data_IF_678866079103
#
_entry.id   IF_678866079103
#
_cell.length_a   1.000
_cell.length_b   1.000
_cell.length_c   1.000
_cell.angle_alpha   90.00
_cell.angle_beta   90.00
_cell.angle_gamma   90.00
#
_symmetry.space_group_name_H-M   'P 1'
#
loop_
_entity.id
_entity.type
_entity.pdbx_description
1 polymer ?
#
# COMPACT_ATOMS: atom_id res chain seq x y z
N UNK A 1 25.26 -3.96 5.64
CA UNK A 1 24.19 -4.28 6.35
C UNK A 1 23.40 -5.41 5.37
N UNK A 2 23.63 -6.60 6.03
CA UNK A 2 22.98 -7.72 5.42
C UNK A 2 21.10 -6.93 4.99
N UNK A 3 20.11 -6.81 3.87
CA UNK A 3 19.05 -7.03 3.71
C UNK A 3 17.91 -7.28 4.46
N UNK A 4 18.21 -8.71 5.00
CA UNK A 4 17.21 -8.88 6.54
C UNK A 4 17.51 -8.35 7.73
N UNK A 5 18.32 -7.42 7.71
CA UNK A 5 19.20 -6.81 9.36
C UNK A 5 18.07 -5.43 8.93
N UNK A 6 17.90 -5.08 7.70
CA UNK A 6 17.45 -3.65 7.66
C UNK A 6 15.81 -4.06 7.57
N UNK A 7 15.25 -5.03 7.00
CA UNK A 7 14.06 -5.43 7.21
C UNK A 7 13.45 -5.85 8.37
N UNK A 8 14.40 -6.13 9.45
CA UNK A 8 13.85 -6.92 10.96
C UNK A 8 13.67 -5.18 11.80
N UNK A 9 14.61 -4.36 11.43
CA UNK A 9 14.76 -3.16 12.03
C UNK A 9 13.36 -2.39 11.14
N UNK A 10 13.11 -2.38 10.47
CA UNK A 10 12.04 -1.46 9.95
C UNK A 10 10.62 -1.92 10.53
N UNK A 11 10.60 -3.33 10.41
CA UNK A 11 9.42 -3.71 11.01
C UNK A 11 9.23 -3.95 12.59
N UNK A 12 10.22 -3.80 13.35
CA UNK A 12 10.70 -3.20 14.68
C UNK A 12 9.88 -1.87 15.29
N UNK A 13 10.47 -1.06 14.10
CA UNK A 13 10.10 0.77 14.03
C UNK A 13 8.68 0.57 13.53
N UNK A 14 7.91 -0.13 13.10
CA UNK A 14 6.48 0.29 12.58
C UNK A 14 5.55 -0.12 13.87
N UNK A 15 6.21 -1.82 14.48
CA UNK A 15 5.26 -1.80 15.44
C UNK A 15 5.28 -1.36 16.77
N UNK A 16 6.78 -0.20 16.52
CA UNK A 16 6.79 0.64 18.65
C UNK A 16 5.84 2.09 17.79
N UNK A 17 5.49 1.94 16.73
CA UNK A 17 4.96 3.81 16.29
C UNK A 17 4.05 3.64 16.07
N UNK A 18 3.63 2.26 15.41
CA UNK A 18 1.44 2.70 15.04
C UNK A 18 1.49 1.30 15.91
N UNK A 19 -0.30 1.43 15.28
CA UNK A 19 -1.23 -0.05 16.21
C UNK A 19 -1.73 -0.56 15.02
N UNK A 20 -1.50 -2.36 15.71
CA UNK A 20 -2.57 -2.70 14.25
C UNK A 20 -4.23 -2.90 14.91
N UNK A 21 -4.84 -2.51 13.81
CA UNK A 21 -6.33 -1.84 14.18
C UNK A 21 -7.00 -2.21 12.57
N UNK A 22 -8.55 -2.17 12.84
CA UNK A 22 -8.94 -2.51 11.69
C UNK A 22 -9.06 -0.71 10.84
N UNK A 23 -9.65 -1.30 9.42
CA UNK A 23 -9.67 -0.68 9.07
C UNK A 23 -10.83 0.27 8.75
N UNK A 24 -11.00 1.50 10.06
CA UNK A 24 -12.28 1.96 10.51
C UNK A 24 -12.47 3.21 9.58
N UNK A 25 -13.11 3.42 8.25
CA UNK A 25 -13.49 4.29 7.75
C UNK A 25 -13.79 5.83 8.12
N UNK A 26 -12.29 5.99 8.87
CA UNK A 26 -12.57 7.69 9.66
C UNK A 26 -12.37 8.70 8.17
N UNK A 27 -12.26 8.35 6.98
CA UNK A 27 -12.46 9.44 6.03
C UNK A 27 -13.52 9.09 4.94
N UNK A 28 -14.19 7.68 5.39
CA UNK A 28 -15.45 7.74 5.00
C UNK A 28 -16.88 7.53 5.51
N UNK A 29 -17.11 8.11 6.72
CA UNK A 29 -17.99 8.26 7.83
C UNK A 29 -19.38 7.65 7.83
N UNK A 30 -19.73 7.77 6.54
CA UNK A 30 -21.20 7.32 6.17
C UNK A 30 -21.37 5.83 5.35
N UNK A 31 -20.14 4.97 5.46
CA UNK A 31 -19.35 3.70 4.63
C UNK A 31 -19.27 2.71 5.91
N UNK A 32 -20.28 1.29 5.66
CA UNK A 32 -19.70 0.16 6.68
C UNK A 32 -17.35 0.21 6.90
N UNK A 33 -17.12 0.46 7.78
CA UNK A 33 -15.84 0.37 7.57
C UNK A 33 -15.42 -1.23 6.92
N UNK A 34 -13.87 -1.05 6.57
CA UNK A 34 -13.38 -2.26 5.59
C UNK A 34 -12.82 -3.15 7.24
N UNK A 35 -13.88 -3.48 7.99
CA UNK A 35 -13.67 -4.57 9.04
C UNK A 35 -13.01 -5.32 8.89
N UNK A 36 -13.15 -6.18 7.91
CA UNK A 36 -12.11 -6.95 7.57
C UNK A 36 -10.60 -7.15 7.30
N UNK A 37 -10.02 -5.72 7.22
CA UNK A 37 -9.01 -5.87 6.86
C UNK A 37 -8.79 -4.71 8.37
N UNK A 38 -6.95 -5.40 8.59
CA UNK A 38 -6.37 -5.15 9.83
C UNK A 38 -5.38 -4.40 8.91
N UNK A 39 -4.56 -3.17 9.62
CA UNK A 39 -3.22 -2.73 9.20
C UNK A 39 -2.70 -1.91 10.26
N UNK A 40 -1.30 -2.11 10.70
CA UNK A 40 -0.24 -0.96 11.29
C UNK A 40 -0.30 -0.03 11.07
N UNK A 41 -1.12 1.36 11.63
CA UNK A 41 -1.44 2.45 11.36
C UNK A 41 -1.11 2.98 12.46
N UNK A 42 -1.09 4.92 12.10
CA UNK A 42 -1.19 5.58 13.18
C UNK A 42 -2.35 6.56 13.55
N UNK A 43 -2.53 6.60 14.43
CA UNK A 43 -3.33 7.36 15.12
C UNK A 43 -3.00 7.85 16.09
N UNK A 44 -4.05 8.94 17.32
CA UNK A 44 -3.73 10.17 17.99
C UNK A 44 -3.04 9.66 19.31
N UNK A 45 -2.58 8.48 19.43
CA UNK A 45 -1.98 7.83 20.92
C UNK A 45 -1.08 7.38 20.26
N UNK A 46 -0.45 7.28 18.76
CA UNK A 46 0.95 6.69 18.01
C UNK A 46 1.84 7.48 18.40
N UNK A 47 3.17 7.34 18.59
CA UNK A 47 4.44 7.95 18.49
C UNK A 47 4.20 8.96 17.08
N UNK A 48 4.39 8.19 16.04
CA UNK A 48 4.47 8.97 14.70
C UNK A 48 3.58 9.80 14.44
N UNK A 49 2.46 9.76 15.22
CA UNK A 49 0.89 10.88 14.77
C UNK A 49 2.01 12.11 15.21
N UNK A 50 2.14 12.58 16.32
CA UNK A 50 2.51 13.39 17.22
C UNK A 50 3.92 13.99 16.85
N UNK A 51 4.67 12.99 15.62
CA UNK A 51 5.90 13.36 15.21
C UNK A 51 5.87 14.66 14.40
N UNK A 52 6.99 15.41 14.58
CA UNK A 52 6.83 16.60 13.72
C UNK A 52 7.77 16.25 12.43
N UNK A 53 7.73 17.17 11.14
CA UNK A 53 8.45 16.99 10.14
C UNK A 53 9.85 16.98 10.08
N UNK A 54 10.02 18.01 11.25
CA UNK A 54 11.76 18.21 11.66
C UNK A 54 11.98 16.92 12.64
N UNK A 55 11.28 16.55 13.38
CA UNK A 55 11.64 15.37 14.22
C UNK A 55 11.73 14.30 13.29
N UNK A 56 11.18 13.78 12.41
CA UNK A 56 11.15 12.86 11.33
C UNK A 56 12.37 13.07 10.30
N UNK A 57 12.72 13.89 10.00
CA UNK A 57 13.98 14.86 9.05
C UNK A 57 14.95 14.35 10.43
N UNK A 58 15.05 14.64 11.54
CA UNK A 58 16.29 14.38 12.69
C UNK A 58 16.70 13.25 12.84
N UNK A 59 15.74 11.92 12.16
CA UNK A 59 15.96 10.21 12.09
C UNK A 59 16.09 10.20 10.97
N UNK A 60 16.29 11.28 9.69
CA UNK A 60 16.21 10.37 8.45
C UNK A 60 15.33 9.61 8.15
N UNK A 61 13.91 9.95 8.31
CA UNK A 61 12.69 9.29 8.02
C UNK A 61 11.76 10.09 7.22
N UNK A 62 11.75 9.59 6.01
CA UNK A 62 10.57 10.36 4.89
C UNK A 62 9.15 10.28 5.56
N UNK A 63 8.25 10.71 5.69
CA UNK A 63 7.02 11.12 5.66
C UNK A 63 6.42 10.09 5.38
N UNK A 64 5.82 9.59 6.49
CA UNK A 64 5.41 8.11 6.88
C UNK A 64 4.00 7.70 6.76
N UNK A 65 3.70 7.97 5.21
CA UNK A 65 2.76 7.94 4.26
C UNK A 65 2.21 6.14 4.60
N UNK A 66 2.89 5.56 4.52
CA UNK A 66 2.25 4.02 4.72
C UNK A 66 1.88 3.94 6.23
N UNK A 67 1.99 4.62 7.11
CA UNK A 67 1.01 4.70 8.43
C UNK A 67 -0.49 4.84 8.49
N UNK A 68 -1.08 5.45 7.36
CA UNK A 68 -1.89 6.12 7.26
C UNK A 68 -2.93 4.99 5.83
N UNK A 69 -4.40 4.83 6.40
CA UNK A 69 -5.26 4.34 5.67
C UNK A 69 -5.63 5.83 4.70
N UNK A 70 -5.24 5.81 3.76
CA UNK A 70 -5.69 6.70 2.84
C UNK A 70 -6.76 7.09 2.23
N UNK A 71 -7.76 7.45 1.82
CA UNK A 71 -9.21 7.83 1.46
C UNK A 71 -9.25 6.84 -0.22
N UNK A 72 -8.57 7.05 -0.86
CA UNK A 72 -8.71 6.53 -2.52
C UNK A 72 -7.71 4.96 -2.06
N UNK A 73 -6.80 4.96 -1.59
CA UNK A 73 -6.64 3.19 -1.16
C UNK A 73 -7.62 2.40 -0.62
N UNK A 74 -8.32 3.32 0.69
CA UNK A 74 -9.28 2.71 1.20
C UNK A 74 -10.92 2.68 0.10
N UNK A 75 -11.04 3.51 -0.78
CA UNK A 75 -12.25 3.09 -1.64
C UNK A 75 -11.73 2.31 -2.90
N UNK A 76 -10.12 1.94 -3.37
CA UNK A 76 -10.23 0.68 -3.96
C UNK A 76 -10.28 -0.89 -3.57
N UNK A 77 -9.85 -0.44 -2.21
CA UNK A 77 -9.64 -2.12 -1.40
C UNK A 77 -11.08 -2.31 -0.95
N UNK A 78 -12.46 -1.24 -1.00
CA UNK A 78 -13.51 -1.66 -0.44
C UNK A 78 -14.13 -1.80 -2.16
N UNK A 79 -14.04 -1.32 -3.38
CA UNK A 79 -14.17 -1.84 -4.51
C UNK A 79 -14.09 -3.27 -5.17
N UNK A 80 -13.04 -3.40 -4.54
CA UNK A 80 -12.29 -5.03 -5.25
C UNK A 80 -13.08 -6.33 -4.07
N UNK A 81 -13.34 -5.92 -2.74
CA UNK A 81 -14.18 -6.64 -2.08
C UNK A 81 -15.79 -6.87 -1.76
N UNK A 82 -16.20 -5.63 -2.88
CA UNK A 82 -17.19 -5.59 -2.97
C UNK A 82 -17.69 -6.40 -4.24
N UNK A 83 -16.40 -5.95 -5.16
CA UNK A 83 -16.86 -6.92 -6.92
C UNK A 83 -15.74 -7.78 -6.97
N UNK A 84 -15.10 -8.57 -6.42
CA UNK A 84 -13.96 -9.68 -6.17
C UNK A 84 -13.58 -9.79 -7.74
N UNK A 85 -14.60 -9.99 -9.14
CA UNK A 85 -14.50 -10.57 -9.97
C UNK A 85 -13.29 -9.41 -10.87
N UNK A 86 -13.41 -8.30 -10.87
CA UNK A 86 -12.09 -7.67 -10.56
C UNK A 86 -10.75 -8.32 -11.04
N UNK A 87 -10.49 -9.04 -9.86
CA UNK A 87 -9.39 -9.22 -9.12
C UNK A 87 -8.92 -11.15 -9.28
N UNK A 88 -10.38 -11.63 -9.11
CA UNK A 88 -10.51 -13.05 -8.69
C UNK A 88 -9.59 -13.75 -9.84
N UNK A 89 -8.90 -14.52 -9.47
CA UNK A 89 -7.68 -15.60 -10.69
C UNK A 89 -6.99 -15.00 -11.61
N UNK A 90 -6.79 -13.73 -11.01
CA UNK A 90 -5.71 -12.59 -11.91
C UNK A 90 -4.42 -12.43 -11.50
N UNK A 91 -3.45 -12.05 -11.95
CA UNK A 91 -2.33 -11.47 -11.32
C UNK A 91 -2.22 -9.90 -11.16
N UNK A 92 -2.02 -9.31 -9.86
CA UNK A 92 -1.97 -7.75 -9.57
C UNK A 92 -1.25 -7.44 -9.13
N UNK A 93 -0.91 -5.76 -9.59
CA UNK A 93 -0.04 -5.44 -8.95
C UNK A 93 -0.77 -3.91 -8.37
N UNK A 94 -0.61 -3.78 -7.21
CA UNK A 94 -0.64 -2.80 -6.25
C UNK A 94 0.40 -1.78 -6.58
N UNK A 95 0.56 -0.87 -6.99
CA UNK A 95 1.49 0.25 -7.01
C UNK A 95 1.25 1.32 -6.10
N UNK A 96 2.70 2.08 -5.63
CA UNK A 96 2.55 2.99 -4.92
C UNK A 96 1.30 2.73 -3.70
N UNK A 97 1.66 1.49 -3.14
CA UNK A 97 1.21 0.51 -2.33
C UNK A 97 1.00 0.85 -0.75
N UNK A 98 2.21 1.94 0.12
CA UNK A 98 2.13 2.42 1.03
C UNK A 98 2.01 1.01 2.15
N UNK A 99 1.14 0.97 2.91
CA UNK A 99 0.88 0.18 3.66
C UNK A 99 0.51 -0.91 3.44
N UNK A 100 0.12 -1.15 2.20
CA UNK A 100 -0.44 -2.66 1.20
C UNK A 100 -1.01 -2.97 1.19
N UNK A 101 -2.40 -2.13 2.10
CA UNK A 101 -3.93 -2.38 1.97
C UNK A 101 -4.73 -2.73 0.34
N UNK A 102 -4.33 -2.00 -0.58
CA UNK A 102 -5.40 -2.45 -1.64
C UNK A 102 -4.53 -3.85 -2.30
N UNK A 103 -3.59 -4.36 -2.15
CA UNK A 103 -3.03 -5.54 -2.13
C UNK A 103 -3.46 -6.65 -1.38
N UNK A 104 -3.58 -6.43 -0.20
CA UNK A 104 -4.33 -7.24 0.82
C UNK A 104 -5.18 -7.43 0.46
N UNK A 105 -6.56 -6.33 0.07
CA UNK A 105 -7.94 -6.20 -0.45
C UNK A 105 -7.61 -7.45 -1.81
N UNK A 106 -7.17 -7.21 -2.77
CA UNK A 106 -6.85 -8.23 -3.89
C UNK A 106 -6.69 -9.29 -3.60
N UNK A 107 -6.02 -9.63 -2.50
CA UNK A 107 -5.74 -11.22 -2.38
C UNK A 107 -6.28 -11.93 -1.32
N UNK A 108 -7.05 -11.30 -0.79
CA UNK A 108 -8.03 -11.42 0.18
C UNK A 108 -9.16 -11.83 -0.95
N UNK A 109 -9.50 -11.35 -1.93
CA UNK A 109 -10.52 -11.33 -2.96
C UNK A 109 -10.74 -12.37 -3.90
N UNK A 110 -9.09 -13.36 -3.76
CA UNK A 110 -9.08 -14.44 -4.60
C UNK A 110 -8.01 -14.33 -5.87
N UNK A 111 -7.33 -12.82 -5.95
CA UNK A 111 -5.99 -12.64 -7.27
C UNK A 111 -5.02 -13.93 -6.97
N UNK A 112 -4.81 -14.35 -7.90
CA UNK A 112 -3.73 -15.25 -8.10
C UNK A 112 -2.22 -15.35 -8.05
N UNK A 113 -1.71 -13.65 -8.35
CA UNK A 113 -0.81 -13.63 -7.18
C UNK A 113 -0.94 -11.85 -7.06
N UNK A 114 -0.23 -11.57 -6.40
CA UNK A 114 -0.31 -10.22 -5.73
C UNK A 114 1.38 -9.30 -5.69
N UNK A 115 1.38 -8.73 -6.56
CA UNK A 115 2.80 -7.81 -6.26
C UNK A 115 2.28 -6.36 -5.72
N UNK A 116 2.96 -6.05 -4.40
CA UNK A 116 3.06 -4.87 -4.32
C UNK A 116 4.30 -3.85 -4.43
N UNK A 117 4.21 -2.55 -4.76
CA UNK A 117 5.66 -1.78 -4.51
C UNK A 117 5.24 -0.20 -4.45
N UNK A 118 6.39 0.54 -3.69
CA UNK A 118 6.56 1.43 -3.40
C UNK A 118 7.89 1.97 -3.81
N UNK A 119 8.02 3.54 -3.71
CA UNK A 119 9.44 3.74 -3.43
C UNK A 119 10.20 4.19 -2.44
N UNK A 120 9.52 4.22 -1.56
CA UNK A 120 9.83 4.19 0.17
C UNK A 120 10.15 2.67 0.50
N UNK A 121 11.10 2.10 0.45
CA UNK A 121 11.78 0.93 1.22
C UNK A 121 10.96 0.73 2.54
N UNK A 122 10.44 1.27 3.44
CA UNK A 122 9.78 0.32 4.49
C UNK A 122 8.51 0.08 4.58
N UNK A 123 7.77 0.48 3.33
CA UNK A 123 6.69 -0.01 2.94
C UNK A 123 6.95 -1.32 2.69
N UNK A 124 7.57 -1.96 2.53
CA UNK A 124 8.47 -4.00 2.47
C UNK A 124 8.16 -3.95 3.55
N UNK A 125 8.49 -3.67 4.14
CA UNK A 125 8.01 -4.25 6.25
C UNK A 125 6.84 -3.84 6.57
N UNK A 126 6.10 -2.96 6.06
CA UNK A 126 4.64 -2.74 6.23
C UNK A 126 3.89 -3.73 5.54
N UNK A 127 3.89 -3.33 3.98
CA UNK A 127 2.95 -3.88 3.92
C UNK A 127 3.06 -5.99 3.60
N UNK A 128 4.25 -6.48 4.41
CA UNK A 128 4.36 -7.79 4.73
C UNK A 128 3.90 -8.20 6.19
N UNK A 129 4.13 -7.10 6.88
CA UNK A 129 3.37 -7.38 8.56
C UNK A 129 1.59 -6.94 8.42
N UNK A 130 1.48 -5.95 7.45
CA UNK A 130 -0.03 -5.94 7.22
C UNK A 130 -0.64 -7.22 6.87
N UNK A 131 0.21 -7.84 5.83
CA UNK A 131 -0.10 -9.22 4.85
C UNK A 131 -0.53 -10.15 5.91
N UNK A 132 0.59 -10.52 6.93
CA UNK A 132 0.90 -11.36 7.88
C UNK A 132 -0.39 -11.73 9.31
N UNK A 133 -0.91 -10.05 9.57
CA UNK A 133 -2.08 -9.69 10.06
C UNK A 133 -3.30 -10.21 9.50
N UNK A 134 -2.99 -10.04 7.93
CA UNK A 134 -4.61 -10.69 7.57
C UNK A 134 -4.24 -11.99 7.01
N UNK A 135 -3.62 -12.84 6.98
CA UNK A 135 -3.53 -13.98 6.57
C UNK A 135 -3.23 -14.11 4.76
N UNK A 136 -2.80 -13.62 4.56
CA UNK A 136 -2.35 -12.98 3.18
C UNK A 136 -0.85 -13.37 2.58
N UNK A 137 -0.79 -13.27 1.21
CA UNK A 137 0.61 -13.38 1.03
C UNK A 137 0.63 -12.31 -0.49
N UNK A 138 1.84 -11.47 0.07
CA UNK A 138 1.79 -10.20 -1.12
C UNK A 138 3.71 -10.53 -1.28
N UNK A 139 4.23 -10.28 -2.58
CA UNK A 139 4.96 -10.26 -3.42
C UNK A 139 6.10 -8.73 -3.36
N UNK A 140 6.84 -8.58 -2.70
CA UNK A 140 7.67 -7.06 -3.12
C UNK A 140 8.44 -7.26 -4.49
N UNK A 141 8.02 -6.04 -5.45
CA UNK A 141 9.18 -5.37 -6.32
C UNK A 141 9.43 -4.08 -5.82
N UNK A 142 11.06 -3.95 -5.63
CA UNK A 142 11.68 -2.68 -4.99
C UNK A 142 11.80 -2.03 -6.78
N UNK A 143 12.55 -0.68 -6.16
CA UNK A 143 12.91 0.03 -7.01
C UNK A 143 11.44 1.14 -7.81
N UNK A 144 11.78 2.00 -8.47
CA UNK A 144 10.57 2.97 -9.22
C UNK A 144 10.19 2.65 -10.04
N UNK A 145 8.78 1.67 -10.56
CA UNK A 145 8.69 0.93 -11.54
C UNK A 145 7.66 1.70 -12.41
N UNK A 146 7.79 3.42 -12.52
CA UNK A 146 7.07 4.46 -13.47
C UNK A 146 8.75 4.53 -14.46
N UNK A 147 9.78 4.05 -13.88
CA UNK A 147 11.54 4.25 -14.83
C UNK A 147 11.34 2.86 -15.69
N UNK A 148 10.61 1.46 -15.77
CA UNK A 148 10.43 0.75 -16.68
C UNK A 148 9.04 0.80 -17.30
N UNK A 149 8.97 -0.29 -18.29
CA UNK A 149 7.72 -0.49 -18.94
C UNK A 149 7.01 -1.31 -17.73
N UNK A 150 5.23 -0.86 -18.04
CA UNK A 150 4.62 -2.20 -16.82
C UNK A 150 5.09 -3.27 -17.15
N UNK A 151 4.99 -4.03 -15.95
CA UNK A 151 4.98 -5.53 -16.14
C UNK A 151 4.31 -5.76 -16.37
N UNK A 152 4.43 -7.57 -16.86
CA UNK A 152 3.32 -8.49 -17.36
C UNK A 152 2.29 -9.28 -16.35
N UNK A 153 0.98 -8.26 -16.06
CA UNK A 153 -0.24 -8.61 -14.82
C UNK A 153 -1.46 -8.39 -15.47
N UNK A 154 -2.35 -8.75 -15.02
CA UNK A 154 -3.62 -8.60 -15.36
C UNK A 154 -4.16 -7.36 -15.43
N UNK A 155 -4.26 -6.75 -13.73
CA UNK A 155 -4.56 -5.68 -13.23
C UNK A 155 -3.42 -5.19 -12.69
N UNK A 156 -3.13 -3.76 -12.73
CA UNK A 156 -2.98 -2.40 -11.79
C UNK A 156 -4.28 -1.88 -10.82
N UNK A 157 -3.41 -1.88 -9.55
CA UNK A 157 -4.24 -0.73 -8.70
C UNK A 157 -3.48 -0.03 -8.33
N UNK A 158 -4.38 1.20 -8.18
CA UNK A 158 -3.74 2.50 -7.31
C UNK A 158 -4.41 3.32 -7.10
N UNK A 159 -4.38 3.67 -5.04
CA UNK A 159 -5.12 4.35 -4.50
C UNK A 159 -4.55 5.94 -4.70
N UNK A 160 -4.03 6.54 -3.56
CA UNK A 160 -4.00 7.62 -3.92
C UNK A 160 -2.31 8.88 -4.08
N UNK A 161 -2.59 8.02 -5.95
CA UNK A 161 -1.30 8.99 -6.52
C UNK A 161 -1.52 9.97 -7.51
N UNK A 162 -2.15 10.91 -7.50
CA UNK A 162 -2.81 12.31 -8.08
C UNK A 162 -2.41 13.23 -7.06
N UNK A 163 -2.13 13.22 -6.27
CA UNK A 163 -1.57 14.20 -5.33
C UNK A 163 -0.69 15.49 -5.48
N UNK A 164 0.10 15.15 -6.30
CA UNK A 164 1.25 15.74 -6.58
C UNK A 164 1.16 15.72 -8.20
N UNK A 165 1.29 17.34 -8.93
CA UNK A 165 1.64 17.62 -10.34
C UNK A 165 2.38 16.39 -11.14
N UNK A 166 3.43 16.59 -10.80
CA UNK A 166 4.36 16.05 -11.59
C UNK A 166 4.66 14.48 -11.84
N UNK A 167 4.59 14.35 -10.54
CA UNK A 167 4.26 12.69 -10.49
C UNK A 167 2.96 11.90 -10.86
N UNK A 168 1.53 12.76 -10.74
CA UNK A 168 0.55 12.32 -11.49
C UNK A 168 0.76 12.36 -12.77
N UNK A 169 1.63 13.29 -13.78
CA UNK A 169 1.58 13.49 -15.38
C UNK A 169 2.60 11.77 -15.49
N UNK A 170 3.49 11.67 -14.80
CA UNK A 170 4.76 10.55 -14.59
C UNK A 170 3.35 9.22 -14.77
N UNK A 171 2.48 9.00 -13.94
CA UNK A 171 1.84 7.83 -13.47
C UNK A 171 0.60 7.89 -14.87
N UNK A 172 -0.18 8.61 -14.86
CA UNK A 172 -0.33 8.84 -15.98
C UNK A 172 -0.04 8.25 -17.24
N UNK A 173 0.79 9.08 -17.74
CA UNK A 173 1.27 8.14 -18.78
C UNK A 173 1.99 6.79 -19.24
N UNK A 174 2.60 6.66 -17.65
CA UNK A 174 2.94 4.99 -17.38
C UNK A 174 1.68 4.06 -17.68
N UNK A 175 0.40 4.27 -16.69
CA UNK A 175 -1.06 3.45 -16.43
C UNK A 175 -1.77 3.26 -18.26
N UNK A 176 -1.10 5.04 -19.27
CA UNK A 176 -1.32 4.37 -20.67
C UNK A 176 -0.80 3.71 -20.98
N UNK A 177 0.83 3.55 -20.73
CA UNK A 177 1.28 2.16 -21.61
C UNK A 177 0.32 0.70 -21.09
N UNK A 178 0.42 0.65 -19.67
CA UNK A 178 -0.66 -0.12 -19.61
C UNK A 178 -1.81 -0.71 -19.80
N UNK A 179 -2.15 0.61 -20.20
CA UNK A 179 -3.73 0.05 -20.85
C UNK A 179 -3.68 -0.16 -22.63
N UNK A 180 -2.77 0.85 -23.25
CA UNK A 180 -2.08 0.03 -24.70
C UNK A 180 -1.79 -1.46 -24.77
N UNK A 181 -0.94 -2.54 -23.37
CA UNK A 181 -0.90 -3.47 -23.28
C UNK A 181 -2.30 -4.68 -22.60
N UNK A 182 -3.30 -3.75 -22.72
CA UNK A 182 -3.97 -4.71 -22.62
C UNK A 182 -4.64 -5.27 -20.77
N UNK A 183 -3.76 -3.91 -20.22
CA UNK A 183 -3.74 -4.26 -18.18
C UNK A 183 -4.80 -3.62 -17.84
N UNK A 184 -5.67 -3.75 -17.24
CA UNK A 184 -6.88 -3.51 -16.82
C UNK A 184 -6.56 -2.33 -15.30
#
# INVERSE_FOLDING_TARGET
MAATDTLARDRAFIAANTRLAPVDGLLLPHRKPLETLRIWQADEITPIWSATEADLDRQGIEPPFWAFPWAGGQAVARLILERPEIVRGKRVLDIACGSGMVGIAAAAAGASAVWVNDIDPICEAAAQLNAEANGVALSWRAGNLLDSTPPDVDVILAGDIFYEMTMAARFLQWLKQAAAQGIA
#
